data_IF_441599816247
#
_entry.id   IF_441599816247
#
_cell.length_a   1.000
_cell.length_b   1.000
_cell.length_c   1.000
_cell.angle_alpha   90.00
_cell.angle_beta   90.00
_cell.angle_gamma   90.00
#
_symmetry.space_group_name_H-M   'P 1'
#
loop_
_entity.id
_entity.type
_entity.pdbx_description
1 polymer ?
#
# COMPACT_ATOMS: atom_id res chain seq x y z
N UNK A 1 -6.62 -24.54 -9.71
CA UNK A 1 -6.87 -23.54 -8.74
C UNK A 1 -7.61 -23.92 -7.97
N UNK A 2 -7.12 -24.70 -6.34
CA UNK A 2 -8.51 -24.56 -5.29
C UNK A 2 -9.26 -23.04 -4.84
N UNK A 3 -10.78 -23.41 -4.87
CA UNK A 3 -11.63 -23.12 -4.17
C UNK A 3 -10.92 -21.51 -3.73
N UNK A 4 -10.29 -21.59 -2.55
CA UNK A 4 -9.48 -20.76 -1.72
C UNK A 4 -8.64 -19.72 -2.02
N UNK A 5 -8.08 -20.23 -3.22
CA UNK A 5 -7.33 -19.00 -4.56
C UNK A 5 -8.15 -17.98 -5.29
N UNK A 6 -9.17 -18.76 -5.77
CA UNK A 6 -10.08 -18.21 -6.52
C UNK A 6 -10.97 -17.23 -5.57
N UNK A 7 -11.41 -17.09 -4.54
CA UNK A 7 -11.93 -16.12 -3.25
C UNK A 7 -10.92 -15.47 -3.51
N UNK A 8 -9.87 -15.55 -2.86
CA UNK A 8 -8.69 -14.37 -2.65
C UNK A 8 -8.56 -13.15 -4.00
N UNK A 9 -8.15 -13.45 -5.28
CA UNK A 9 -8.39 -12.84 -6.20
C UNK A 9 -9.95 -12.03 -6.48
N UNK A 10 -10.77 -12.96 -5.87
CA UNK A 10 -12.10 -12.10 -6.08
C UNK A 10 -12.23 -11.16 -5.07
N UNK A 11 -11.66 -11.37 -3.62
CA UNK A 11 -11.32 -10.03 -2.53
C UNK A 11 -10.78 -9.14 -2.82
N UNK A 12 -9.13 -9.26 -3.35
CA UNK A 12 -8.63 -8.32 -3.94
C UNK A 12 -8.74 -7.54 -4.84
N UNK A 13 -10.07 -7.86 -6.57
CA UNK A 13 -10.58 -7.40 -7.02
C UNK A 13 -11.35 -6.67 -6.50
N UNK A 14 -12.44 -6.51 -5.73
CA UNK A 14 -13.29 -5.99 -5.02
C UNK A 14 -12.69 -4.42 -4.08
N UNK A 15 -11.71 -5.15 -3.83
CA UNK A 15 -11.02 -4.05 -2.57
C UNK A 15 -10.17 -2.97 -3.68
N UNK A 16 -9.51 -3.33 -4.50
CA UNK A 16 -9.06 -2.30 -5.84
C UNK A 16 -9.91 -1.97 -6.43
N UNK A 17 -10.90 -2.75 -6.64
CA UNK A 17 -12.09 -1.90 -7.87
C UNK A 17 -12.98 -0.69 -7.09
N UNK A 18 -13.50 -1.37 -6.27
CA UNK A 18 -13.97 -0.24 -5.13
C UNK A 18 -13.16 1.00 -5.06
N UNK A 19 -12.01 0.90 -4.04
CA UNK A 19 -11.23 1.72 -3.95
C UNK A 19 -10.60 2.96 -5.09
N UNK A 20 -10.59 2.30 -6.65
CA UNK A 20 -10.40 2.89 -7.23
C UNK A 20 -11.60 3.88 -7.46
N UNK A 21 -12.80 3.30 -7.48
CA UNK A 21 -13.92 3.81 -7.64
C UNK A 21 -14.53 5.04 -7.18
N UNK A 22 -13.70 4.51 -5.46
CA UNK A 22 -14.15 6.26 -4.25
C UNK A 22 -13.14 6.92 -4.59
N UNK A 23 -12.27 6.60 -5.03
CA UNK A 23 -11.48 7.72 -6.15
C UNK A 23 -11.66 8.61 -6.81
N UNK A 24 -12.53 7.70 -7.72
CA UNK A 24 -13.14 9.06 -9.09
C UNK A 24 -13.90 9.84 -8.65
N UNK A 25 -15.18 8.91 -7.67
CA UNK A 25 -16.36 9.89 -6.88
C UNK A 25 -15.29 10.99 -6.16
N UNK A 26 -14.60 11.27 -5.28
CA UNK A 26 -14.20 11.65 -4.54
C UNK A 26 -13.57 12.87 -5.24
N UNK A 27 -12.87 12.57 -6.75
CA UNK A 27 -11.91 13.28 -7.25
C UNK A 27 -13.12 14.22 -7.77
N UNK A 28 -14.28 13.68 -8.56
CA UNK A 28 -14.94 14.31 -9.80
C UNK A 28 -16.08 15.26 -7.90
N UNK A 29 -16.34 14.47 -7.21
CA UNK A 29 -17.10 15.48 -6.09
C UNK A 29 -16.78 16.41 -5.18
N UNK A 30 -14.82 16.35 -5.01
CA UNK A 30 -14.43 17.23 -4.28
C UNK A 30 -13.49 18.23 -4.90
N UNK A 31 -13.22 18.02 -5.97
CA UNK A 31 -12.12 18.87 -6.74
C UNK A 31 -10.95 18.54 -5.68
N UNK A 32 -9.21 18.46 -6.78
CA UNK A 32 -8.18 18.40 -6.47
C UNK A 32 -7.32 18.82 -4.96
N UNK A 33 -8.30 20.08 -4.74
CA UNK A 33 -7.60 20.76 -3.77
C UNK A 33 -7.67 19.98 -2.09
N UNK A 34 -9.88 19.93 -2.08
CA UNK A 34 -9.94 18.71 -0.65
C UNK A 34 -9.86 17.34 -1.15
N UNK A 35 -9.87 17.12 -2.28
CA UNK A 35 -9.07 15.11 -2.28
C UNK A 35 -7.76 15.63 -2.43
N UNK A 36 -6.62 16.38 -2.47
CA UNK A 36 -5.48 16.46 -1.76
C UNK A 36 -5.44 16.21 -0.65
N UNK A 37 -6.11 16.86 0.26
CA UNK A 37 -6.36 16.93 1.95
C UNK A 37 -6.91 15.97 2.31
N UNK A 38 -7.06 14.93 1.50
CA UNK A 38 -8.08 13.42 1.64
C UNK A 38 -6.87 12.38 1.81
N UNK A 39 -6.10 12.43 0.60
CA UNK A 39 -5.02 11.81 0.05
C UNK A 39 -3.93 11.85 1.42
N UNK A 40 -3.92 13.25 1.64
CA UNK A 40 -2.50 14.01 2.99
C UNK A 40 -3.29 12.75 4.25
N UNK A 41 -4.25 12.85 4.55
CA UNK A 41 -4.67 12.51 6.39
C UNK A 41 -4.69 11.28 5.33
N UNK A 42 -4.97 10.63 4.25
CA UNK A 42 -5.17 8.68 4.18
C UNK A 42 -3.71 8.08 3.94
N UNK A 43 -2.40 8.88 3.50
CA UNK A 43 -1.36 8.74 3.57
C UNK A 43 -0.52 8.61 4.88
N UNK A 44 -1.06 9.49 5.77
CA UNK A 44 -0.78 9.37 7.31
C UNK A 44 -1.71 7.71 8.10
N UNK A 45 -2.58 7.64 7.48
CA UNK A 45 -3.69 6.28 7.77
C UNK A 45 -2.82 5.07 7.52
N UNK A 46 -2.77 5.29 6.18
CA UNK A 46 -1.85 4.39 5.37
C UNK A 46 -0.08 3.97 6.31
N UNK A 47 0.46 4.78 6.43
CA UNK A 47 1.65 4.78 6.85
C UNK A 47 1.41 4.09 8.80
N UNK A 48 0.50 4.32 9.19
CA UNK A 48 -0.04 3.92 10.61
C UNK A 48 -0.40 2.64 10.24
N UNK A 49 -1.11 2.14 9.06
CA UNK A 49 -1.36 0.51 9.01
C UNK A 49 -0.41 -0.31 8.34
N UNK A 50 1.00 0.46 7.93
CA UNK A 50 2.10 -0.23 7.54
C UNK A 50 2.65 -0.73 8.75
N UNK A 51 2.73 0.17 9.75
CA UNK A 51 3.75 -0.22 11.12
C UNK A 51 2.42 -1.14 11.96
N UNK A 52 1.10 -0.91 12.20
CA UNK A 52 0.60 -2.12 12.53
C UNK A 52 0.41 -3.42 11.77
N UNK A 53 0.70 -3.45 10.30
CA UNK A 53 0.83 -4.75 9.68
C UNK A 53 2.09 -5.06 10.08
N UNK A 54 3.18 -4.80 9.93
CA UNK A 54 4.37 -5.22 10.58
C UNK A 54 4.49 -5.42 11.83
N UNK A 55 4.31 -4.99 13.11
CA UNK A 55 4.17 -4.96 14.26
C UNK A 55 3.20 -6.47 15.15
N UNK A 56 1.81 -6.41 13.86
CA UNK A 56 0.85 -7.14 14.68
C UNK A 56 0.13 -8.38 13.49
N UNK A 57 -0.01 -7.56 12.36
CA UNK A 57 -0.68 -8.47 11.10
C UNK A 57 0.57 -10.18 10.91
N UNK A 58 1.48 -9.38 10.30
CA UNK A 58 2.64 -10.51 10.03
C UNK A 58 3.35 -11.35 10.71
N UNK A 59 3.36 -10.60 11.91
CA UNK A 59 3.95 -12.05 13.32
C UNK A 59 2.13 -12.64 13.23
N UNK A 60 0.86 -12.12 13.46
CA UNK A 60 -0.12 -13.32 13.50
C UNK A 60 -0.08 -13.93 12.54
N UNK A 61 -0.04 -13.69 11.02
CA UNK A 61 0.22 -14.81 10.38
C UNK A 61 0.88 -15.66 10.21
N UNK A 62 2.24 -15.17 10.96
CA UNK A 62 3.31 -16.61 11.11
C UNK A 62 3.20 -17.35 12.20
N UNK A 63 3.27 -16.68 13.35
CA UNK A 63 2.85 -17.42 14.37
C UNK A 63 1.53 -18.33 15.11
N UNK A 64 0.31 -17.62 14.61
CA UNK A 64 -1.15 -18.16 15.09
C UNK A 64 -1.03 -19.67 14.52
N UNK A 65 -0.35 -20.24 13.23
CA UNK A 65 -0.52 -21.29 12.87
C UNK A 65 0.46 -22.06 13.44
N UNK A 66 1.19 -21.74 14.26
CA UNK A 66 2.20 -22.36 14.75
C UNK A 66 2.03 -22.80 16.54
N UNK A 67 1.36 -21.96 16.53
CA UNK A 67 0.06 -22.29 18.29
C UNK A 67 -0.36 -23.67 18.39
N UNK A 68 -0.37 -24.98 19.43
CA UNK A 68 -0.92 -25.71 19.68
C UNK A 68 -2.51 -25.13 19.73
N UNK A 69 -3.40 -25.81 19.61
CA UNK A 69 -4.61 -25.60 18.78
C UNK A 69 -5.76 -25.60 20.41
N UNK A 70 -4.94 -26.15 21.32
CA UNK A 70 -5.48 -25.43 22.65
C UNK A 70 -4.89 -24.46 23.70
N UNK A 71 -4.03 -23.77 23.15
CA UNK A 71 -3.20 -22.48 23.65
C UNK A 71 -3.56 -21.57 22.20
N UNK A 72 -4.51 -21.73 20.89
CA UNK A 72 -4.78 -20.88 19.76
C UNK A 72 -5.51 -19.92 20.33
N UNK A 73 -6.55 -20.22 20.99
CA UNK A 73 -7.59 -18.96 21.16
C UNK A 73 -6.65 -18.18 22.42
N UNK A 74 -6.09 -18.40 23.45
CA UNK A 74 -5.68 -17.18 24.30
C UNK A 74 -4.68 -16.52 23.51
N UNK A 75 -4.05 -17.28 22.65
CA UNK A 75 -2.88 -16.23 22.06
C UNK A 75 -3.72 -15.14 21.02
N UNK A 76 -4.41 -15.36 20.29
CA UNK A 76 -6.02 -14.73 19.38
C UNK A 76 -6.27 -13.40 20.69
N UNK A 77 -6.45 -14.09 21.38
CA UNK A 77 -6.87 -12.92 22.69
C UNK A 77 -6.09 -12.07 23.61
N UNK A 78 -4.84 -12.11 23.40
CA UNK A 78 -3.48 -11.59 23.27
C UNK A 78 -3.04 -10.42 22.32
N UNK A 79 -3.36 -11.15 21.20
CA UNK A 79 -2.58 -10.33 19.89
C UNK A 79 -3.95 -9.29 19.67
N UNK A 80 -5.29 -9.74 19.67
CA UNK A 80 -6.41 -8.57 20.27
C UNK A 80 -5.95 -7.47 20.97
N UNK A 81 -5.65 -7.71 22.37
CA UNK A 81 -5.63 -6.98 23.08
C UNK A 81 -4.27 -5.46 22.67
N UNK A 82 -3.20 -6.48 22.23
CA UNK A 82 -1.62 -5.70 21.98
C UNK A 82 -2.69 -5.10 20.59
N UNK A 83 -3.49 -4.98 19.34
CA UNK A 83 -4.11 -4.55 18.62
C UNK A 83 -4.84 -3.61 18.97
N UNK A 84 -6.21 -4.00 19.95
CA UNK A 84 -6.52 -2.63 20.90
C UNK A 84 -5.78 -1.51 21.20
N UNK A 85 -4.82 -2.38 22.33
CA UNK A 85 -3.59 -1.02 22.58
C UNK A 85 -2.89 0.00 21.79
N UNK A 86 -2.32 -0.70 20.79
CA UNK A 86 -1.96 0.02 19.53
C UNK A 86 -2.81 1.12 19.02
N UNK A 87 -3.88 0.61 18.84
CA UNK A 87 -5.56 1.54 18.49
C UNK A 87 -5.36 2.67 19.21
N UNK A 88 -5.68 2.48 20.48
CA UNK A 88 -6.12 3.92 21.26
C UNK A 88 -4.97 4.34 21.50
N UNK A 89 -3.38 3.81 21.52
CA UNK A 89 -2.25 5.21 21.67
C UNK A 89 -2.60 5.86 19.85
N UNK A 90 -3.16 5.37 19.07
CA UNK A 90 -2.75 5.75 17.24
C UNK A 90 -3.87 6.89 17.58
N UNK A 91 -4.87 6.63 18.04
CA UNK A 91 -5.91 7.49 18.25
C UNK A 91 -5.59 8.17 19.50
N UNK A 92 -5.25 8.44 19.86
CA UNK A 92 -4.15 9.64 21.00
C UNK A 92 -3.25 10.29 20.61
N UNK A 93 -2.61 9.90 19.52
CA UNK A 93 -1.82 10.51 18.45
C UNK A 93 -2.37 11.89 17.95
N UNK A 94 -3.30 10.57 16.77
CA UNK A 94 -3.96 11.59 15.83
C UNK A 94 -4.72 12.70 16.54
N UNK A 95 -5.41 12.54 17.85
CA UNK A 95 -6.15 13.58 18.16
C UNK A 95 -5.54 14.72 18.54
N UNK A 96 -4.43 14.31 19.52
CA UNK A 96 -2.63 15.04 19.63
C UNK A 96 -2.60 16.07 18.64
N UNK A 97 -2.66 15.62 17.69
CA UNK A 97 -2.02 16.20 16.29
C UNK A 97 -2.70 17.23 15.85
N UNK A 98 -3.91 16.93 16.32
CA UNK A 98 -5.61 17.99 15.81
C UNK A 98 -5.00 19.57 16.16
N UNK A 99 -4.35 19.81 17.48
CA UNK A 99 -3.79 21.20 17.93
C UNK A 99 -2.72 22.09 17.19
N UNK A 100 -1.82 20.63 17.26
CA UNK A 100 -0.49 21.18 15.85
C UNK A 100 -1.24 21.57 14.68
N UNK A 101 -1.92 21.28 14.24
CA UNK A 101 -2.37 21.44 12.81
C UNK A 101 -3.83 22.76 12.56
N UNK A 102 -4.15 22.87 13.60
CA UNK A 102 -5.06 24.00 13.68
C UNK A 102 -4.31 25.22 13.48
N UNK A 103 -2.81 25.26 13.93
CA UNK A 103 -2.03 26.32 14.78
C UNK A 103 -0.99 26.29 12.91
N UNK A 104 -1.17 26.20 12.24
CA UNK A 104 -0.19 25.59 11.20
C UNK A 104 -1.05 25.89 9.76
N UNK A 105 -2.18 25.29 9.56
CA UNK A 105 -2.16 25.50 8.43
C UNK A 105 -3.94 25.91 8.29
N UNK A 106 -4.21 26.81 7.74
CA UNK A 106 -5.20 27.51 7.63
C UNK A 106 -6.50 27.03 6.63
N UNK A 107 -6.72 25.69 6.84
CA UNK A 107 -7.45 24.74 6.69
C UNK A 107 -8.99 24.68 7.17
N UNK A 108 -9.91 24.79 7.10
CA UNK A 108 -11.24 24.74 7.78
C UNK A 108 -11.15 23.06 8.42
N UNK A 109 -10.85 23.21 9.46
CA UNK A 109 -10.66 21.26 10.12
C UNK A 109 -11.07 21.98 11.53
N UNK A 110 -12.53 21.78 11.36
CA UNK A 110 -13.17 21.76 12.51
C UNK A 110 -13.65 20.43 13.33
N UNK A 111 -13.54 20.17 14.72
CA UNK A 111 -13.99 19.31 15.65
C UNK A 111 -14.85 18.25 14.36
N UNK A 112 -15.78 18.64 13.55
CA UNK A 112 -16.76 18.09 12.91
C UNK A 112 -15.72 17.06 11.40
N UNK A 113 -14.90 17.35 11.54
CA UNK A 113 -13.81 16.70 10.56
C UNK A 113 -12.79 15.41 11.27
N UNK A 114 -12.27 16.43 12.38
CA UNK A 114 -11.38 15.29 13.32
C UNK A 114 -11.66 14.29 13.64
N UNK A 115 -13.56 13.70 14.07
CA UNK A 115 -13.97 13.08 14.79
C UNK A 115 -14.14 12.18 13.76
N UNK A 116 -14.57 11.69 12.71
CA UNK A 116 -14.55 11.15 11.39
C UNK A 116 -13.44 10.65 11.16
N UNK A 117 -12.63 11.44 11.39
CA UNK A 117 -10.67 11.12 10.77
C UNK A 117 -10.06 9.84 11.56
N UNK A 118 -10.31 10.53 12.86
CA UNK A 118 -9.82 9.57 13.85
C UNK A 118 -10.40 8.20 13.88
N UNK A 119 -11.76 8.47 13.66
CA UNK A 119 -12.71 6.88 13.44
C UNK A 119 -12.71 6.20 12.59
N UNK A 120 -12.22 7.00 11.12
CA UNK A 120 -11.44 6.06 10.11
C UNK A 120 -10.58 5.27 10.26
N UNK A 121 -9.10 5.73 11.14
CA UNK A 121 -8.00 5.35 11.39
C UNK A 121 -8.64 4.32 11.94
N UNK A 122 -8.90 4.47 13.31
CA UNK A 122 -9.39 3.43 14.15
C UNK A 122 -9.92 2.23 13.93
N UNK A 123 -11.32 2.70 13.25
CA UNK A 123 -11.82 1.70 12.84
C UNK A 123 -10.96 1.19 11.22
N UNK A 124 -10.46 1.06 10.63
CA UNK A 124 -9.60 0.65 9.38
C UNK A 124 -8.56 0.00 10.35
N UNK A 125 -8.10 0.53 11.42
CA UNK A 125 -6.98 -0.60 12.11
C UNK A 125 -7.23 -1.77 12.55
N UNK A 126 -8.49 -1.72 13.19
CA UNK A 126 -9.65 -2.54 13.85
C UNK A 126 -9.64 -3.96 12.70
N UNK A 127 -10.19 -3.34 11.76
CA UNK A 127 -10.67 -4.08 9.98
C UNK A 127 -9.40 -4.48 9.63
N UNK A 128 -8.18 -4.43 10.05
CA UNK A 128 -7.07 -4.90 9.18
C UNK A 128 -6.90 -6.26 9.87
N UNK A 129 -6.65 -5.85 11.36
CA UNK A 129 -6.30 -6.85 12.03
C UNK A 129 -7.42 -7.91 12.01
N UNK A 130 -8.57 -7.84 12.35
CA UNK A 130 -9.85 -8.89 12.14
C UNK A 130 -9.65 -9.44 10.26
N UNK A 131 -9.57 -8.72 9.53
CA UNK A 131 -8.82 -9.44 8.18
C UNK A 131 -7.52 -10.90 8.43
N UNK A 132 -6.39 -9.61 8.94
CA UNK A 132 -5.16 -10.90 9.32
C UNK A 132 -5.48 -12.11 9.97
N UNK A 133 -6.66 -11.90 11.40
CA UNK A 133 -7.38 -13.32 12.16
C UNK A 133 -7.99 -14.13 10.99
N UNK A 134 -8.69 -13.82 10.21
CA UNK A 134 -9.27 -14.53 9.10
C UNK A 134 -8.25 -15.48 8.10
N UNK A 135 -7.53 -14.96 7.85
CA UNK A 135 -6.66 -15.51 7.01
C UNK A 135 -5.72 -16.28 8.08
N UNK A 136 -5.21 -16.14 9.24
CA UNK A 136 -4.59 -16.64 9.63
C UNK A 136 -5.38 -17.74 10.33
N UNK A 137 -6.49 -17.72 10.37
CA UNK A 137 -7.11 -19.08 10.65
C UNK A 137 -8.41 -19.71 9.45
N UNK A 138 -7.69 -19.60 8.45
CA UNK A 138 -8.18 -20.01 7.39
C UNK A 138 -9.39 -19.74 6.61
N UNK A 139 -10.32 -18.63 6.98
CA UNK A 139 -11.62 -18.33 7.06
C UNK A 139 -11.67 -17.16 5.95
N UNK A 140 -11.45 -17.74 4.63
CA UNK A 140 -10.71 -16.25 3.96
C UNK A 140 -12.57 -15.58 2.92
N UNK A 141 -13.59 -16.90 3.38
CA UNK A 141 -14.85 -16.30 3.15
C UNK A 141 -15.47 -15.30 3.78
N UNK A 142 -14.95 -15.69 4.99
CA UNK A 142 -15.47 -14.34 5.97
C UNK A 142 -14.47 -13.43 5.98
N UNK A 143 -13.21 -13.04 5.38
CA UNK A 143 -12.35 -11.96 5.04
C UNK A 143 -13.43 -11.18 4.05
N UNK A 144 -13.43 -12.09 2.26
CA UNK A 144 -14.63 -11.46 1.85
C UNK A 144 -15.84 -10.82 1.87
N UNK A 145 -16.55 -11.59 2.28
CA UNK A 145 -17.67 -10.74 3.24
C UNK A 145 -17.64 -9.47 3.66
N UNK A 146 -16.26 -9.80 5.00
CA UNK A 146 -16.31 -8.49 5.42
C UNK A 146 -15.81 -7.15 4.64
N UNK A 147 -15.01 -7.64 3.61
CA UNK A 147 -14.53 -6.61 2.61
C UNK A 147 -15.96 -6.34 1.35
N UNK A 148 -16.71 -7.18 1.12
CA UNK A 148 -17.80 -6.93 0.62
C UNK A 148 -19.14 -5.91 1.38
N UNK A 149 -19.03 -6.18 2.49
CA UNK A 149 -19.58 -4.90 4.07
C UNK A 149 -19.05 -3.56 3.68
N UNK A 150 -17.33 -3.92 3.92
CA UNK A 150 -16.76 -2.67 4.55
C UNK A 150 -16.74 -1.62 2.54
N UNK A 151 -15.94 -2.52 1.92
CA UNK A 151 -15.59 -0.70 0.64
C UNK A 151 -17.33 -1.07 -0.30
N UNK A 152 -17.86 -2.01 -1.03
CA UNK A 152 -18.91 -1.96 -1.53
C UNK A 152 -20.24 -0.83 -1.07
N UNK A 153 -19.99 -1.20 0.43
CA UNK A 153 -21.20 -0.25 1.04
C UNK A 153 -20.63 0.92 1.02
N UNK A 154 -19.52 1.57 1.53
CA UNK A 154 -18.79 2.65 1.17
C UNK A 154 -18.58 3.44 0.07
N UNK A 155 -18.74 2.47 -1.17
CA UNK A 155 -19.07 3.52 -2.65
C UNK A 155 -20.47 4.11 -2.76
N UNK A 156 -21.56 3.08 -2.53
CA UNK A 156 -23.03 3.52 -2.58
C UNK A 156 -22.81 4.48 -1.71
N UNK A 157 -22.67 4.45 -0.47
CA UNK A 157 -23.20 5.28 0.59
C UNK A 157 -22.43 6.78 0.10
N UNK A 158 -20.84 7.01 -0.36
CA UNK A 158 -20.70 8.47 -1.25
C UNK A 158 -21.52 8.47 -2.05
N UNK A 159 -21.36 7.90 -2.99
CA UNK A 159 -22.23 8.34 -4.73
C UNK A 159 -23.69 8.86 -4.30
N UNK A 160 -24.45 8.25 -3.51
CA UNK A 160 -25.62 8.79 -3.15
C UNK A 160 -25.51 10.28 -2.62
N UNK A 161 -24.69 10.56 -1.97
CA UNK A 161 -24.23 11.87 -1.08
C UNK A 161 -23.98 12.54 -1.79
N UNK A 162 -23.45 12.25 -3.14
CA UNK A 162 -22.19 12.88 -4.31
C UNK A 162 -23.85 13.28 -4.94
N UNK A 163 -24.14 12.13 -5.45
CA UNK A 163 -25.62 12.42 -6.09
C UNK A 163 -26.83 13.69 -5.80
N UNK A 164 -26.17 13.92 -4.27
CA UNK A 164 -27.16 15.04 -3.93
C UNK A 164 -26.37 16.58 -3.29
N UNK A 165 -25.47 16.68 -4.07
CA UNK A 165 -24.19 17.31 -3.57
C UNK A 165 -24.13 17.96 -2.39
N UNK A 166 -23.77 16.99 -1.44
CA UNK A 166 -23.92 16.80 -0.21
C UNK A 166 -22.89 16.14 0.27
N UNK A 167 -21.55 16.05 -0.90
CA UNK A 167 -20.25 15.18 -0.36
C UNK A 167 -19.09 16.29 0.15
N UNK A 168 -18.95 15.99 1.34
CA UNK A 168 -18.07 17.32 1.72
C UNK A 168 -16.63 16.24 2.63
N UNK A 169 -15.40 16.62 2.82
CA UNK A 169 -14.30 16.19 3.84
C UNK A 169 -14.92 15.00 4.51
N UNK A 170 -15.32 15.79 5.31
CA UNK A 170 -15.65 15.43 6.66
C UNK A 170 -17.13 14.23 6.87
N UNK A 171 -17.75 14.12 5.66
CA UNK A 171 -18.70 13.18 5.55
C UNK A 171 -18.16 12.10 4.81
N UNK A 172 -17.10 12.15 4.00
CA UNK A 172 -16.45 11.53 3.31
C UNK A 172 -15.45 10.24 4.17
N UNK A 173 -15.18 10.98 5.31
CA UNK A 173 -14.53 9.96 6.49
C UNK A 173 -15.58 9.22 7.50
N UNK A 174 -16.62 10.09 7.68
CA UNK A 174 -18.00 9.75 8.07
C UNK A 174 -18.18 7.92 7.70
N UNK A 175 -18.63 8.48 5.96
CA UNK A 175 -18.67 6.84 5.62
C UNK A 175 -17.64 6.30 5.72
N UNK A 176 -16.71 6.08 5.50
CA UNK A 176 -15.45 5.21 5.35
C UNK A 176 -14.88 4.82 6.70
N UNK A 177 -15.30 5.50 7.70
CA UNK A 177 -15.18 4.90 9.26
C UNK A 177 -16.16 3.90 9.07
N UNK A 178 -17.92 4.51 9.14
CA UNK A 178 -18.69 3.96 9.65
C UNK A 178 -18.86 3.05 8.60
N UNK A 179 -18.61 2.50 7.74
CA UNK A 179 -18.36 1.23 6.63
C UNK A 179 -17.49 0.72 7.52
N UNK A 180 -16.25 0.89 8.03
CA UNK A 180 -15.26 -0.03 8.23
C UNK A 180 -15.87 -0.94 9.76
N UNK A 181 -17.00 0.35 10.56
CA UNK A 181 -16.52 0.34 12.01
C UNK A 181 -17.87 -0.67 12.08
N UNK A 182 -19.35 -0.81 10.66
CA UNK A 182 -20.22 -1.56 10.37
C UNK A 182 -19.28 -3.14 10.21
N UNK A 183 -18.51 -2.75 9.31
CA UNK A 183 -17.73 -4.79 9.51
C UNK A 183 -17.04 -5.21 10.89
N UNK A 184 -16.37 -4.15 11.30
CA UNK A 184 -16.13 -4.56 12.47
C UNK A 184 -17.19 -5.24 13.24
N UNK A 185 -18.00 -4.53 13.50
CA UNK A 185 -18.91 -5.44 14.51
C UNK A 185 -19.51 -6.26 13.56
N UNK A 186 -20.05 -6.60 12.89
CA UNK A 186 -20.52 -7.57 12.40
C UNK A 186 -19.06 -8.93 12.61
N UNK A 187 -18.29 -8.52 12.36
CA UNK A 187 -17.27 -9.37 12.75
C UNK A 187 -17.00 -9.69 14.05
N UNK A 188 -17.43 -9.22 15.05
CA UNK A 188 -17.38 -9.52 16.65
C UNK A 188 -17.32 -11.09 17.02
N UNK A 189 -19.00 -11.78 16.75
CA UNK A 189 -19.70 -12.45 17.11
C UNK A 189 -18.53 -13.97 16.55
N UNK A 190 -17.61 -14.14 15.33
CA UNK A 190 -16.56 -15.28 15.31
C UNK A 190 -15.07 -14.19 15.50
N UNK A 191 -14.99 -13.35 16.76
CA UNK A 191 -13.49 -13.23 16.56
C UNK A 191 -12.47 -14.09 17.63
N UNK A 192 -11.64 -14.96 16.76
CA UNK A 192 -11.15 -15.69 17.52
C UNK A 192 -10.55 -15.57 18.86
N UNK A 193 -10.60 -16.00 20.04
CA UNK A 193 -10.03 -15.32 21.63
C UNK A 193 -10.80 -14.84 22.02
N UNK A 194 -12.07 -14.49 21.87
CA UNK A 194 -12.96 -13.76 22.27
C UNK A 194 -13.72 -14.45 23.33
N UNK A 195 -13.90 -13.96 24.40
CA UNK A 195 -13.95 -14.30 25.92
C UNK A 195 -12.80 -15.17 26.43
N UNK A 196 -11.50 -15.24 26.15
CA UNK A 196 -11.31 -16.27 26.16
C UNK A 196 -9.89 -15.67 27.18
N UNK A 197 -9.14 -15.80 28.55
CA UNK A 197 -8.32 -15.48 29.18
C UNK A 197 -6.86 -14.97 27.98
N UNK A 198 -6.35 -13.85 27.97
CA UNK A 198 -5.17 -14.34 27.12
C UNK A 198 -3.95 -14.81 27.73
N UNK A 199 -2.58 -15.15 27.06
CA UNK A 199 -1.71 -15.61 27.23
C UNK A 199 -1.11 -14.33 28.09
N UNK A 200 0.13 -14.64 28.19
CA UNK A 200 1.12 -13.25 28.43
C UNK A 200 1.06 -12.43 28.22
N UNK A 201 0.34 -10.80 27.75
CA UNK A 201 0.46 -9.91 27.01
C UNK A 201 2.01 -9.33 26.82
N UNK A 202 3.12 -9.57 27.80
CA UNK A 202 4.56 -9.35 27.57
C UNK A 202 4.97 -9.93 27.46
N UNK A 203 4.92 -11.45 27.14
CA UNK A 203 5.31 -12.64 26.40
C UNK A 203 5.09 -12.06 24.85
N UNK A 204 3.69 -11.91 24.31
CA UNK A 204 3.76 -12.17 23.35
C UNK A 204 3.96 -10.85 22.47
N UNK A 205 3.99 -9.78 23.36
CA UNK A 205 3.78 -8.59 22.67
C UNK A 205 5.88 -8.59 22.39
N UNK A 206 6.75 -8.98 23.57
CA UNK A 206 8.37 -9.45 23.16
C UNK A 206 8.31 -10.42 21.97
N UNK A 207 7.80 -11.58 21.90
CA UNK A 207 7.63 -12.20 20.51
C UNK A 207 7.33 -11.84 19.71
N UNK A 208 6.26 -10.71 19.09
CA UNK A 208 6.22 -10.46 18.13
C UNK A 208 6.89 -8.86 17.98
N UNK A 209 7.52 -8.22 19.15
CA UNK A 209 8.67 -7.25 18.10
C UNK A 209 9.59 -7.75 18.19
N UNK A 210 10.24 -9.14 18.90
CA UNK A 210 11.74 -9.44 18.13
C UNK A 210 11.67 -9.79 16.76
N UNK A 211 10.27 -10.05 16.42
CA UNK A 211 10.55 -10.61 14.67
C UNK A 211 10.07 -9.07 14.55
N UNK A 212 9.16 -8.28 14.53
CA UNK A 212 8.22 -7.02 14.01
C UNK A 212 9.49 -5.83 13.66
N UNK A 213 10.31 -5.64 14.50
CA UNK A 213 11.56 -4.35 14.64
C UNK A 213 11.70 -4.42 13.35
N UNK A 214 12.68 -4.98 13.00
CA UNK A 214 13.26 -5.63 11.40
C UNK A 214 12.29 -4.54 10.30
N UNK A 215 10.85 -5.32 10.45
CA UNK A 215 10.00 -5.24 9.42
C UNK A 215 9.23 -3.92 8.99
N UNK A 216 9.58 -3.34 10.65
CA UNK A 216 8.68 -1.86 10.99
C UNK A 216 9.53 -1.06 10.20
N UNK A 217 11.18 -1.51 10.64
CA UNK A 217 11.98 -0.44 10.51
C UNK A 217 11.90 -0.58 8.64
N UNK A 218 12.06 -1.91 8.01
CA UNK A 218 11.91 -1.59 6.50
C UNK A 218 10.49 -0.86 5.95
N UNK A 219 9.84 -0.88 6.61
CA UNK A 219 8.41 -0.70 6.33
C UNK A 219 8.47 1.07 6.71
N UNK A 220 9.00 1.68 7.31
CA UNK A 220 8.89 3.27 7.54
C UNK A 220 10.21 3.90 6.69
N UNK A 221 11.76 2.94 6.30
CA UNK A 221 12.27 2.93 5.39
C UNK A 221 11.59 3.12 3.35
N UNK A 222 10.46 2.31 3.62
CA UNK A 222 9.27 1.86 2.11
C UNK A 222 8.91 2.99 2.52
N UNK A 223 8.18 2.87 3.58
CA UNK A 223 7.40 4.70 3.05
C UNK A 223 7.66 6.31 2.98
N UNK A 224 9.12 5.93 3.22
CA UNK A 224 9.75 7.74 2.91
C UNK A 224 10.20 7.72 1.69
N UNK A 225 10.59 6.31 1.36
CA UNK A 225 11.20 6.17 0.02
C UNK A 225 10.12 6.44 -0.72
N UNK A 226 8.90 5.59 -0.86
CA UNK A 226 7.73 6.31 -2.12
C UNK A 226 7.18 6.89 -1.72
N UNK A 227 6.87 7.92 -0.74
CA UNK A 227 6.31 9.26 -0.36
C UNK A 227 6.95 10.82 0.05
N UNK A 228 8.17 10.58 -0.26
CA UNK A 228 9.03 11.92 0.13
C UNK A 228 8.88 13.19 -0.99
N UNK A 229 8.92 12.65 -2.28
CA UNK A 229 8.59 13.40 -2.95
C UNK A 229 6.97 14.26 -3.25
N UNK A 230 6.05 13.12 -2.44
CA UNK A 230 4.24 13.76 -2.50
C UNK A 230 4.20 14.43 -1.09
N UNK A 231 5.16 14.51 -0.21
CA UNK A 231 5.03 15.30 1.08
C UNK A 231 5.99 16.37 0.28
N UNK A 232 7.21 16.74 -0.03
CA UNK A 232 7.37 17.84 -0.62
C UNK A 232 6.30 18.88 -1.39
N UNK A 233 5.79 18.08 -2.44
CA UNK A 233 5.25 18.62 -2.90
C UNK A 233 3.62 19.33 -2.55
N UNK A 234 2.96 18.39 -1.22
CA UNK A 234 2.17 19.10 -0.65
C UNK A 234 2.48 19.71 0.66
N UNK A 235 3.84 20.00 0.82
CA UNK A 235 4.05 20.82 1.65
C UNK A 235 4.69 22.08 0.90
N UNK A 236 5.04 21.93 -0.21
CA UNK A 236 5.53 23.22 -1.06
C UNK A 236 4.73 24.61 -1.71
N UNK A 237 3.61 23.33 -2.53
CA UNK A 237 2.72 23.63 -3.42
C UNK A 237 1.10 23.57 -3.19
N UNK A 238 1.04 22.83 -1.57
CA UNK A 238 -0.29 22.70 -1.64
C UNK A 238 -0.83 21.67 -1.59
N UNK A 239 -1.98 21.43 -1.26
CA UNK A 239 -2.67 20.22 -1.23
C UNK A 239 -3.10 19.75 -2.22
N UNK A 240 -3.46 20.79 -3.52
CA UNK A 240 -4.29 20.62 -4.90
C UNK A 240 -2.72 20.04 -5.54
N UNK A 241 -1.67 20.43 -5.52
CA UNK A 241 -0.89 19.04 -6.38
C UNK A 241 -0.52 17.48 -5.85
N UNK A 242 -0.95 17.21 -4.21
CA UNK A 242 -0.68 15.86 -3.64
C UNK A 242 -1.99 15.42 -4.67
N UNK A 243 -3.10 15.97 -4.60
CA UNK A 243 -4.05 16.08 -4.90
C UNK A 243 -3.96 15.36 -6.17
N UNK A 244 -3.50 16.05 -7.45
CA UNK A 244 -2.91 15.43 -8.86
C UNK A 244 -2.59 14.81 -8.90
N UNK A 245 -1.13 14.56 -7.99
CA UNK A 245 -0.80 13.38 -7.92
C UNK A 245 -1.32 12.10 -7.54
N UNK A 246 -1.60 11.72 -6.53
CA UNK A 246 -2.36 10.86 -5.92
C UNK A 246 -3.74 10.48 -7.43
N UNK A 247 -4.32 11.46 -7.72
CA UNK A 247 -5.54 10.84 -8.80
C UNK A 247 -4.83 10.16 -10.23
N UNK A 248 -3.72 10.76 -10.76
CA UNK A 248 -2.63 10.70 -11.41
C UNK A 248 -2.00 8.69 -11.64
N UNK A 249 -2.00 8.43 -10.13
CA UNK A 249 -1.15 7.48 -9.25
C UNK A 249 -2.45 6.15 -9.02
N UNK A 250 -3.63 6.57 -9.01
CA UNK A 250 -5.10 5.48 -8.97
C UNK A 250 -5.19 5.36 -10.63
N UNK A 251 -4.94 5.96 -11.29
CA UNK A 251 -4.99 5.30 -12.64
C UNK A 251 -4.39 4.76 -12.91
N UNK A 252 -3.01 5.15 -13.17
CA UNK A 252 -2.03 3.39 -12.81
C UNK A 252 -2.27 2.25 -12.02
N UNK A 253 -3.09 2.41 -11.46
CA UNK A 253 -3.21 1.16 -10.05
C UNK A 253 -3.69 -0.16 -10.81
N UNK A 254 -4.75 0.48 -12.00
CA UNK A 254 -4.95 -0.89 -12.82
C UNK A 254 -3.69 -1.87 -13.43
N UNK A 255 -2.48 -1.02 -13.27
CA UNK A 255 -1.32 -2.19 -13.73
C UNK A 255 -1.07 -3.01 -12.46
N UNK A 256 -1.31 -2.16 -11.87
CA UNK A 256 -0.60 -2.93 -10.40
C UNK A 256 -1.09 -3.98 -9.81
N UNK A 257 -1.96 -4.58 -10.48
CA UNK A 257 -2.98 -5.63 -10.09
C UNK A 257 -2.75 -6.80 -11.22
N UNK A 258 -1.91 -6.63 -12.19
CA UNK A 258 -0.99 -7.80 -13.06
C UNK A 258 0.47 -7.65 -12.30
N UNK A 259 0.94 -6.62 -11.41
CA UNK A 259 1.78 -6.90 -10.87
C UNK A 259 1.83 -8.12 -9.58
N UNK A 260 0.74 -7.89 -8.92
CA UNK A 260 0.38 -8.93 -7.92
C UNK A 260 -0.39 -10.22 -8.34
N UNK A 261 -0.69 -10.56 -9.52
CA UNK A 261 -1.18 -11.58 -9.70
C UNK A 261 0.26 -12.42 -10.30
N UNK A 262 1.51 -11.53 -11.08
CA UNK A 262 2.60 -12.10 -11.11
C UNK A 262 3.39 -12.42 -9.97
N UNK A 263 3.32 -11.43 -9.14
CA UNK A 263 4.17 -11.35 -6.95
C UNK A 263 3.53 -12.94 -6.97
N UNK A 264 2.15 -13.91 -7.32
CA UNK A 264 1.77 -14.75 -6.25
C UNK A 264 2.33 -16.32 -7.51
N UNK A 265 2.37 -15.93 -8.70
CA UNK A 265 2.83 -16.72 -9.69
C UNK A 265 4.50 -17.20 -9.78
N UNK A 266 5.04 -16.41 -9.89
CA UNK A 266 6.22 -16.32 -10.62
C UNK A 266 7.17 -16.81 -9.63
N UNK A 267 7.33 -16.38 -8.25
CA UNK A 267 7.99 -17.10 -7.12
C UNK A 267 7.85 -17.97 -7.37
N UNK A 268 7.14 -18.84 -7.09
CA UNK A 268 6.22 -20.39 -7.11
C UNK A 268 7.28 -21.36 -8.31
N UNK A 269 6.99 -20.72 -9.53
CA UNK A 269 7.79 -21.11 -10.78
C UNK A 269 9.06 -21.06 -10.83
N UNK A 270 9.62 -19.90 -10.39
CA UNK A 270 10.93 -19.92 -10.47
C UNK A 270 11.26 -20.36 -9.41
N UNK A 271 11.20 -20.96 -7.92
CA UNK A 271 11.96 -21.92 -7.33
C UNK A 271 11.75 -22.82 -7.39
N UNK A 272 10.90 -23.79 -8.46
CA UNK A 272 11.16 -25.01 -8.80
C UNK A 272 11.93 -25.07 -10.36
N UNK A 273 11.98 -24.36 -10.79
CA UNK A 273 12.95 -24.37 -12.08
C UNK A 273 14.44 -23.95 -11.31
N UNK A 274 14.37 -23.29 -10.38
CA UNK A 274 15.79 -23.31 -9.82
C UNK A 274 16.59 -24.76 -8.82
N UNK A 275 15.35 -25.32 -8.42
CA UNK A 275 15.69 -26.29 -7.61
C UNK A 275 15.65 -28.02 -8.94
N UNK A 276 14.37 -27.77 -10.01
CA UNK A 276 15.15 -28.71 -10.79
C UNK A 276 15.85 -28.78 -12.30
N UNK A 277 16.09 -27.67 -12.30
CA UNK A 277 16.81 -27.22 -13.51
C UNK A 277 18.24 -26.30 -13.88
N UNK A 278 18.39 -26.02 -12.42
CA UNK A 278 19.39 -25.11 -12.01
C UNK A 278 19.33 -23.71 -12.31
N UNK A 279 20.37 -23.17 -12.12
CA UNK A 279 20.32 -21.43 -12.27
C UNK A 279 20.54 -20.70 -14.00
N UNK A 280 21.16 -21.60 -14.66
CA UNK A 280 20.82 -21.61 -16.34
C UNK A 280 19.22 -21.12 -16.47
N UNK A 281 18.31 -21.89 -16.39
CA UNK A 281 16.86 -22.18 -16.92
C UNK A 281 16.13 -20.72 -15.77
N UNK A 282 16.69 -21.26 -14.27
CA UNK A 282 16.40 -20.00 -13.36
C UNK A 282 16.15 -18.57 -14.27
N UNK A 283 17.68 -17.73 -14.52
CA UNK A 283 18.13 -17.03 -15.32
C UNK A 283 17.38 -16.41 -16.64
N UNK A 284 17.00 -17.78 -17.33
CA UNK A 284 16.64 -17.65 -18.90
C UNK A 284 14.75 -17.47 -18.16
N UNK A 285 14.06 -18.15 -17.55
CA UNK A 285 12.76 -17.59 -17.11
C UNK A 285 12.43 -15.97 -16.32
N UNK A 286 13.24 -15.93 -15.65
CA UNK A 286 13.17 -14.64 -15.14
C UNK A 286 13.85 -13.42 -16.39
N UNK A 287 14.82 -13.71 -17.24
CA UNK A 287 15.22 -12.25 -17.97
C UNK A 287 13.93 -12.28 -19.73
N UNK A 288 13.44 -14.10 -19.64
CA UNK A 288 11.81 -14.02 -20.56
C UNK A 288 10.67 -13.07 -20.10
N UNK A 289 10.12 -12.92 -18.37
CA UNK A 289 9.25 -12.77 -18.04
C UNK A 289 9.75 -11.05 -17.93
N UNK A 290 11.02 -10.61 -17.38
CA UNK A 290 11.35 -9.40 -17.90
C UNK A 290 11.10 -8.72 -18.80
N UNK A 291 12.15 -9.14 -20.00
CA UNK A 291 11.68 -8.67 -21.39
C UNK A 291 10.58 -8.67 -21.78
N UNK A 292 9.44 -9.76 -21.73
CA UNK A 292 8.12 -9.39 -22.19
C UNK A 292 7.40 -8.56 -21.13
N UNK A 293 7.05 -8.68 -20.02
CA UNK A 293 6.68 -7.89 -19.29
C UNK A 293 6.83 -6.62 -19.12
N UNK A 294 8.45 -6.16 -19.43
CA UNK A 294 8.67 -5.00 -19.76
C UNK A 294 8.19 -4.46 -20.68
N UNK A 295 8.43 -4.83 -22.10
CA UNK A 295 7.72 -4.74 -23.10
C UNK A 295 6.47 -4.50 -23.11
N UNK A 296 5.39 -5.42 -22.60
CA UNK A 296 4.07 -5.30 -22.35
C UNK A 296 3.36 -3.98 -21.42
N UNK A 297 4.56 -4.25 -20.48
CA UNK A 297 3.91 -3.03 -19.52
C UNK A 297 4.61 -1.59 -20.21
N UNK A 298 5.89 -1.00 -20.33
CA UNK A 298 6.07 0.05 -21.47
C UNK A 298 5.15 0.31 -22.72
N UNK A 299 4.38 -0.23 -23.35
CA UNK A 299 3.70 -0.45 -24.17
C UNK A 299 2.27 0.08 -24.19
N UNK A 300 1.69 -0.34 -22.32
CA UNK A 300 0.41 0.03 -22.01
C UNK A 300 0.72 1.69 -21.67
N UNK A 301 2.21 1.44 -20.58
CA UNK A 301 2.61 3.07 -19.90
C UNK A 301 2.48 4.20 -21.30
N UNK A 302 3.08 3.47 -22.47
CA UNK A 302 3.26 4.59 -23.60
C UNK A 302 1.68 4.88 -24.17
N UNK A 303 0.83 4.01 -23.89
CA UNK A 303 -0.23 3.93 -24.78
C UNK A 303 -1.23 5.10 -23.37
N UNK A 304 -1.35 5.00 -22.22
CA UNK A 304 -1.69 5.78 -21.62
C UNK A 304 -1.08 7.05 -21.32
N UNK A 305 0.26 6.96 -21.19
CA UNK A 305 0.92 8.61 -21.46
C UNK A 305 1.05 9.38 -22.88
N UNK A 306 0.85 8.87 -24.19
CA UNK A 306 0.20 9.72 -25.19
C UNK A 306 -1.29 10.19 -24.90
N UNK A 307 -2.30 9.24 -24.36
CA UNK A 307 -3.87 9.59 -24.46
C UNK A 307 -3.85 10.32 -23.11
N UNK A 308 -3.33 10.75 -22.32
CA UNK A 308 -2.83 10.94 -20.69
C UNK A 308 -4.01 11.58 -20.41
N UNK A 309 -4.40 13.12 -21.44
CA UNK A 309 -5.53 13.78 -21.33
C UNK A 309 -6.84 12.97 -21.39
N UNK A 310 -7.10 12.46 -22.74
CA UNK A 310 -8.31 11.83 -22.77
C UNK A 310 -8.70 10.76 -22.17
N UNK A 311 -7.68 9.67 -21.14
CA UNK A 311 -7.83 8.68 -20.49
C UNK A 311 -8.07 9.84 -18.82
N UNK A 312 -7.43 10.60 -18.48
CA UNK A 312 -8.24 11.34 -17.20
C UNK A 312 -9.40 12.35 -18.00
N UNK A 313 -9.86 12.66 -18.81
CA UNK A 313 -10.93 13.36 -19.03
C UNK A 313 -12.18 12.16 -18.77
N UNK A 314 -12.07 10.89 -19.36
CA UNK A 314 -13.10 9.73 -19.20
C UNK A 314 -12.70 9.59 -17.61
N UNK A 315 -11.92 9.86 -16.83
CA UNK A 315 -11.86 8.87 -15.66
C UNK A 315 -12.67 10.55 -14.97
N UNK A 316 -11.98 11.63 -14.86
CA UNK A 316 -12.31 12.43 -14.18
C UNK A 316 -13.26 13.52 -14.75
N UNK A 317 -14.22 13.93 -15.19
CA UNK A 317 -14.71 14.73 -16.11
C UNK A 317 -15.00 15.95 -15.81
N UNK A 318 -14.51 17.08 -15.91
CA UNK A 318 -14.69 18.19 -15.63
C UNK A 318 -13.89 18.43 -14.16
N UNK A 319 -12.65 18.02 -13.55
CA UNK A 319 -11.68 18.20 -13.00
C UNK A 319 -10.21 17.87 -13.66
N UNK A 320 -10.03 17.72 -14.72
CA UNK A 320 -8.67 17.42 -15.18
C UNK A 320 -7.95 18.88 -15.49
N UNK A 321 -6.81 18.55 -15.14
CA UNK A 321 -5.69 20.11 -15.19
C UNK A 321 -4.03 19.70 -16.22
N UNK A 322 -3.39 20.50 -16.25
CA UNK A 322 -2.26 19.97 -16.75
C UNK A 322 -1.58 19.56 -15.53
N UNK A 323 -1.34 19.68 -14.65
CA UNK A 323 -0.60 19.06 -13.02
C UNK A 323 -1.32 17.25 -13.68
N UNK A 324 -2.55 17.23 -13.51
CA UNK A 324 -3.09 15.51 -13.48
C UNK A 324 -2.29 14.94 -14.98
N UNK A 325 -2.57 15.77 -16.02
CA UNK A 325 -1.42 15.04 -17.44
C UNK A 325 0.10 14.95 -17.30
N UNK A 326 1.14 15.82 -16.24
CA UNK A 326 1.76 15.71 -16.36
C UNK A 326 2.17 14.57 -15.14
N UNK A 327 1.18 14.57 -14.22
CA UNK A 327 1.77 13.34 -13.14
C UNK A 327 1.53 12.04 -13.62
N UNK A 328 0.77 12.29 -14.66
CA UNK A 328 0.27 10.38 -15.46
C UNK A 328 0.92 9.98 -16.51
N UNK A 329 1.48 11.22 -17.21
CA UNK A 329 3.18 10.68 -17.76
C UNK A 329 4.23 10.42 -16.91
N UNK A 330 4.89 10.74 -16.21
CA UNK A 330 5.72 10.57 -14.96
C UNK A 330 5.44 9.48 -14.40
N UNK A 331 4.25 8.75 -14.14
CA UNK A 331 3.19 7.58 -13.27
C UNK A 331 3.51 6.62 -14.62
N UNK A 332 3.72 6.91 -15.97
CA UNK A 332 3.71 5.80 -16.28
C UNK A 332 5.19 5.53 -16.72
N UNK A 333 5.89 6.18 -16.91
CA UNK A 333 7.58 6.09 -17.17
C UNK A 333 8.08 5.48 -15.13
N UNK A 334 7.49 5.90 -13.83
CA UNK A 334 7.28 4.93 -12.95
C UNK A 334 7.13 3.40 -12.98
N UNK A 335 5.45 3.34 -13.45
CA UNK A 335 5.38 2.16 -13.34
C UNK A 335 5.90 0.88 -14.40
N UNK A 336 6.69 1.57 -15.34
CA UNK A 336 7.62 0.56 -15.98
C UNK A 336 8.97 0.44 -15.06
N UNK A 337 9.66 1.45 -14.12
CA UNK A 337 10.76 1.13 -13.33
C UNK A 337 10.24 -0.03 -12.36
N UNK A 338 9.02 -0.17 -11.97
CA UNK A 338 8.69 -1.09 -10.67
C UNK A 338 8.29 -1.85 -11.30
N UNK A 339 7.58 -2.58 -12.55
CA UNK A 339 7.55 -3.87 -13.13
C UNK A 339 9.10 -4.19 -13.15
N UNK A 340 9.84 -3.53 -13.59
CA UNK A 340 11.61 -4.28 -13.57
C UNK A 340 11.58 -4.86 -11.61
N UNK A 341 12.01 -3.15 -10.87
CA UNK A 341 11.69 -3.68 -9.25
C UNK A 341 11.20 -4.91 -9.11
N UNK A 342 9.95 -5.29 -9.09
CA UNK A 342 9.16 -6.63 -9.08
C UNK A 342 9.54 -7.45 -9.33
N UNK A 343 10.28 -7.58 -10.61
CA UNK A 343 11.00 -9.32 -11.30
C UNK A 343 11.69 -9.53 -10.49
N UNK A 344 13.33 -8.46 -9.98
CA UNK A 344 14.18 -8.48 -9.84
C UNK A 344 13.89 -9.13 -8.51
N UNK A 345 13.30 -8.16 -7.77
CA UNK A 345 13.12 -8.26 -6.26
C UNK A 345 12.50 -10.36 -5.85
N UNK A 346 12.02 -10.37 -7.20
CA UNK A 346 11.50 -11.79 -6.87
C UNK A 346 12.90 -12.75 -7.02
N UNK A 347 13.62 -12.29 -8.07
CA UNK A 347 14.64 -13.68 -8.80
C UNK A 347 15.52 -13.23 -7.50
N UNK A 348 15.93 -12.08 -6.47
CA UNK A 348 16.77 -11.98 -5.20
C UNK A 348 16.10 -12.61 -4.16
N UNK A 349 14.88 -12.66 -4.06
CA UNK A 349 14.42 -13.83 -2.94
C UNK A 349 14.37 -15.03 -3.17
N UNK A 350 14.42 -15.44 -4.53
CA UNK A 350 14.04 -16.90 -4.82
C UNK A 350 15.76 -17.37 -4.58
N UNK A 351 16.53 -16.48 -4.85
CA UNK A 351 18.56 -16.81 -4.69
C UNK A 351 18.65 -16.69 -2.85
N UNK A 352 17.66 -15.81 -2.12
CA UNK A 352 17.62 -15.92 -0.74
C UNK A 352 19.20 -14.79 -0.45
N UNK A 353 19.10 -13.91 -1.65
CA UNK A 353 20.05 -12.55 -1.18
C UNK A 353 19.19 -11.26 -1.17
N UNK A 354 18.26 -11.27 0.08
CA UNK A 354 17.75 -10.21 0.51
C UNK A 354 18.49 -8.91 0.46
N UNK A 355 19.33 -9.12 1.58
CA UNK A 355 20.27 -8.00 1.83
C UNK A 355 20.94 -7.33 0.78
N UNK A 356 20.81 -7.26 -0.51
CA UNK A 356 21.15 -7.12 -2.00
C UNK A 356 20.01 -5.92 -1.74
N UNK A 357 18.70 -6.27 -1.46
CA UNK A 357 17.96 -6.01 -1.68
C UNK A 357 17.57 -4.90 -0.85
N UNK A 358 17.71 -4.92 0.84
CA UNK A 358 17.49 -3.84 1.58
C UNK A 358 18.44 -2.81 1.15
N UNK A 359 19.70 -3.29 1.06
CA UNK A 359 20.88 -2.03 0.67
C UNK A 359 20.56 -1.13 -0.59
N UNK A 360 19.46 -1.60 -1.49
CA UNK A 360 19.17 -0.66 -2.54
C UNK A 360 17.84 0.00 -2.14
N UNK A 361 17.12 -0.61 -1.12
CA UNK A 361 16.34 0.60 -0.07
C UNK A 361 16.91 1.40 0.48
N UNK A 362 17.42 1.09 1.22
CA UNK A 362 18.37 2.01 2.15
C UNK A 362 18.94 3.33 1.24
N UNK A 363 19.74 3.05 0.30
CA UNK A 363 20.10 4.20 -0.74
C UNK A 363 19.36 4.59 -1.10
N UNK A 364 18.19 4.28 -1.50
CA UNK A 364 17.18 5.15 -2.49
C UNK A 364 16.25 5.60 -1.49
N UNK A 365 16.06 5.47 -0.22
CA UNK A 365 14.89 6.38 0.95
C UNK A 365 16.42 7.37 1.02
N UNK A 366 17.78 7.23 1.04
CA UNK A 366 18.38 8.70 1.16
C UNK A 366 18.41 9.58 0.62
N UNK A 367 18.43 8.82 -0.76
CA UNK A 367 18.65 9.81 -1.70
C UNK A 367 17.03 10.29 -2.15
N UNK A 368 16.13 9.65 -1.74
CA UNK A 368 14.55 10.24 -1.80
C UNK A 368 14.24 11.29 -0.63
N UNK A 369 14.71 11.32 0.41
CA UNK A 369 14.53 11.90 1.42
C UNK A 369 15.27 13.52 1.26
N UNK A 370 16.70 13.26 0.92
CA UNK A 370 17.14 14.38 0.63
C UNK A 370 17.24 14.90 -0.84
N UNK A 371 16.96 14.37 -1.58
CA UNK A 371 16.36 15.24 -2.72
C UNK A 371 15.21 15.55 -2.67
N UNK A 372 14.13 15.12 -2.10
CA UNK A 372 12.92 15.31 -2.27
C UNK A 372 12.70 17.02 -2.38
N UNK A 373 13.09 17.71 -0.96
CA UNK A 373 12.68 19.34 -0.70
C UNK A 373 13.33 20.04 -1.61
N UNK A 374 14.67 20.17 -1.91
CA UNK A 374 15.50 20.84 -3.18
C UNK A 374 14.80 20.63 -4.87
N UNK A 375 14.82 19.90 -4.87
CA UNK A 375 14.41 19.22 -6.21
C UNK A 375 12.81 20.19 -6.51
N UNK A 376 11.98 19.55 -5.62
CA UNK A 376 10.59 20.35 -5.67
C UNK A 376 10.27 21.91 -5.34
N UNK A 377 11.40 22.05 -4.75
CA UNK A 377 11.71 23.93 -4.45
C UNK A 377 12.17 24.44 -5.86
N UNK A 378 13.45 23.94 -6.66
CA UNK A 378 13.93 24.43 -7.76
C UNK A 378 12.56 23.99 -8.96
N UNK A 379 12.23 22.70 -9.30
CA UNK A 379 10.93 22.61 -10.59
C UNK A 379 9.63 22.15 -9.74
N UNK A 380 9.19 22.66 -9.23
CA UNK A 380 7.97 22.79 -8.74
C UNK A 380 7.38 21.36 -9.19
N UNK A 381 5.85 21.53 -9.63
CA UNK A 381 5.09 20.27 -9.63
C UNK A 381 5.61 19.24 -10.64
N UNK A 382 6.96 19.62 -11.74
CA UNK A 382 7.69 18.49 -12.12
C UNK A 382 8.22 18.31 -11.38
N UNK A 383 9.26 18.62 -11.32
CA UNK A 383 10.28 18.30 -10.10
C UNK A 383 9.79 17.00 -9.21
N UNK A 384 8.66 17.41 -8.75
CA UNK A 384 8.03 16.44 -7.65
C UNK A 384 7.44 15.02 -8.62
N UNK A 385 6.56 14.71 -9.38
CA UNK A 385 6.34 13.90 -10.53
C UNK A 385 7.65 13.10 -11.47
N UNK A 386 8.82 14.29 -11.89
CA UNK A 386 9.39 13.62 -12.06
C UNK A 386 10.75 12.97 -11.24
N UNK A 387 10.61 13.48 -10.13
CA UNK A 387 11.71 13.25 -9.52
C UNK A 387 11.14 11.94 -8.51
N UNK A 388 9.70 11.11 -8.28
CA UNK A 388 9.51 9.90 -8.20
C UNK A 388 9.53 9.41 -9.67
N UNK A 389 9.50 9.08 -10.55
CA UNK A 389 9.53 8.69 -11.93
C UNK A 389 11.54 7.61 -11.71
N UNK A 390 12.15 9.19 -11.21
CA UNK A 390 13.71 9.46 -11.22
C UNK A 390 14.22 8.18 -9.98
N UNK A 391 13.39 8.29 -9.35
CA UNK A 391 13.97 7.87 -7.94
C UNK A 391 13.88 6.21 -8.35
N UNK A 392 12.48 5.91 -8.66
CA UNK A 392 11.89 4.57 -9.13
C UNK A 392 13.21 3.85 -10.37
N UNK A 393 13.47 4.67 -11.08
CA UNK A 393 14.34 4.47 -12.23
C UNK A 393 15.82 3.84 -11.71
N UNK A 394 16.22 4.68 -10.58
CA UNK A 394 17.80 4.84 -9.31
C UNK A 394 17.35 3.66 -9.37
N UNK A 395 16.38 2.99 -8.33
CA UNK A 395 16.33 1.78 -7.68
C UNK A 395 16.16 0.20 -8.26
N UNK A 396 15.28 0.42 -9.69
CA UNK A 396 15.49 -0.37 -10.84
C UNK A 396 16.80 -0.55 -11.56
N UNK A 397 17.79 0.59 -11.48
CA UNK A 397 19.31 0.37 -12.02
C UNK A 397 20.07 0.18 -11.10
N UNK A 398 19.96 0.16 -9.63
CA UNK A 398 20.66 -0.22 -8.26
C UNK A 398 20.35 -1.78 -8.46
N UNK A 399 18.96 -2.51 -8.35
CA UNK A 399 18.61 -3.90 -8.51
C UNK A 399 19.83 -4.57 -9.37
N UNK A 400 19.28 -3.94 -10.99
CA UNK A 400 19.90 -4.59 -12.36
C UNK A 400 21.34 -4.42 -12.27
N UNK A 401 21.98 -3.42 -11.64
CA UNK A 401 23.41 -3.84 -11.20
C UNK A 401 24.10 -4.68 -10.49
N UNK A 402 23.14 -4.91 -9.64
CA UNK A 402 23.59 -6.44 -8.41
C UNK A 402 22.94 -7.66 -9.08
N UNK A 403 22.15 -7.46 -10.20
CA UNK A 403 21.87 -8.89 -10.81
C UNK A 403 22.78 -9.21 -11.68
N UNK A 404 23.33 -8.01 -12.71
CA UNK A 404 24.23 -8.36 -13.33
C UNK A 404 25.50 -9.01 -12.94
N UNK A 405 25.91 -8.03 -11.65
CA UNK A 405 27.42 -8.62 -11.28
C UNK A 405 27.26 -9.93 -10.78
N UNK A 406 26.08 -10.25 -9.53
CA UNK A 406 25.84 -11.83 -9.00
C UNK A 406 26.00 -12.53 -10.44
N UNK A 407 25.52 -12.42 -11.70
CA UNK A 407 25.82 -12.62 -12.83
C UNK A 407 27.70 -13.29 -13.10
N UNK A 408 27.88 -12.30 -13.09
CA UNK A 408 29.80 -12.26 -13.35
C UNK A 408 30.34 -13.35 -11.95
N UNK A 409 29.69 -12.91 -11.45
CA UNK A 409 30.70 -13.99 -10.05
C UNK A 409 30.00 -15.62 -10.13
N UNK A 410 28.78 -15.83 -10.26
CA UNK A 410 28.84 -17.41 -10.73
C UNK A 410 29.66 -17.78 -11.62
N UNK A 411 29.67 -17.41 -13.04
CA UNK A 411 30.77 -18.02 -13.97
C UNK A 411 32.21 -18.37 -13.49
N UNK A 412 32.74 -17.26 -12.62
CA UNK A 412 33.67 -17.49 -12.00
C UNK A 412 34.53 -18.63 -11.03
N UNK A 413 33.00 -19.24 -10.80
CA UNK A 413 32.89 -20.30 -9.44
C UNK A 413 32.82 -21.76 -10.25
N UNK A 414 32.59 -21.64 -11.34
CA UNK A 414 32.24 -23.18 -12.31
C UNK A 414 34.00 -22.87 -13.36
N UNK A 415 34.76 -22.14 -12.84
CA UNK A 415 36.33 -23.06 -13.63
C UNK A 415 37.27 -23.01 -12.88
N UNK A 416 37.15 -23.04 -11.09
CA UNK A 416 38.10 -23.43 -10.70
C UNK A 416 37.63 -25.07 -9.66
#
# INVERSE_FOLDING_TARGET
>A
MSGSKRLVLIDQAVVSGTGFLITVVLVRALGLGVFGTFALIELGALFALSLQQSRLGQPLLTFAPKQPDAQRPSYFAAALRLELWFTLVLAVLVAGTYGVYLDHWDAPATLGTWIPVTLTIVSRQLFAYLRAECFATGRVRRALCLDLLAYPTALVVLTVIWSRGELTLARTFWVLGGAASIACLAALPGVAGRGVKPQSLRETGAKHWGFARWLAGMSVAQFFASNSFLVAAAALLGAPAAGAIKAAQRVMGVLHLGFQAMENVVPVSAARLLAAEGMTRFRSYLTRILTLGFLATALISAGIAIFARFVLDLVYEGVVDDRMVLGLRAMAVLYVASFTITVLQIGFRTLETTRVVFAAYMANTFVAVVSAQPVVERFGYAGAVWGMAAQQGLMAALLLFEWRRAGLTSARSSSA
#
